data_IF_715617767531
#
_entry.id   IF_715617767531
#
_cell.length_a   1.000
_cell.length_b   1.000
_cell.length_c   1.000
_cell.angle_alpha   90.00
_cell.angle_beta   90.00
_cell.angle_gamma   90.00
#
_symmetry.space_group_name_H-M   'P 1'
#
loop_
_entity.id
_entity.type
_entity.pdbx_description
1 polymer ?
#
# COMPACT_ATOMS: atom_id res chain seq x y z
N UNK A 1 44.19 -2.28 7.39
CA UNK A 1 43.15 -2.51 8.08
C UNK A 1 42.56 -3.72 8.60
N UNK A 2 42.63 -4.15 9.87
CA UNK A 2 42.15 -5.32 10.14
C UNK A 2 40.86 -5.57 9.94
N UNK A 3 40.55 -6.73 9.37
CA UNK A 3 39.37 -7.37 8.96
C UNK A 3 38.18 -7.42 10.39
N UNK A 4 38.46 -7.16 11.91
CA UNK A 4 37.65 -6.79 13.38
C UNK A 4 37.17 -5.96 13.56
N UNK A 5 37.64 -4.48 12.65
CA UNK A 5 37.78 -3.25 12.45
C UNK A 5 36.80 -3.05 11.17
N UNK A 6 36.34 -3.56 10.43
CA UNK A 6 35.17 -3.61 9.40
C UNK A 6 33.92 -4.22 9.83
N UNK A 7 33.98 -5.13 10.79
CA UNK A 7 32.71 -5.89 12.03
C UNK A 7 31.88 -4.65 12.77
N UNK A 8 32.79 -4.12 13.63
CA UNK A 8 32.41 -3.12 14.84
C UNK A 8 31.66 -1.81 14.04
N UNK A 9 31.50 -1.49 12.57
CA UNK A 9 30.98 -0.17 11.84
C UNK A 9 29.66 -0.69 12.24
N UNK A 10 29.06 0.59 12.61
CA UNK A 10 27.53 0.90 13.28
C UNK A 10 26.86 -0.03 12.10
N UNK A 11 27.02 0.80 11.12
CA UNK A 11 26.09 0.12 9.76
C UNK A 11 26.00 -1.49 9.93
N UNK A 12 27.21 -2.31 9.96
CA UNK A 12 26.99 -3.63 10.16
C UNK A 12 25.96 -4.47 11.76
N UNK A 13 26.05 -3.34 12.48
CA UNK A 13 25.19 -3.62 13.76
C UNK A 13 23.81 -4.09 13.50
N UNK A 14 23.48 -3.30 12.51
CA UNK A 14 21.87 -3.05 12.47
C UNK A 14 21.24 -3.64 11.27
N UNK A 15 22.10 -4.63 10.57
CA UNK A 15 21.61 -5.32 9.54
C UNK A 15 20.51 -6.22 9.78
N UNK A 16 20.34 -6.77 11.04
CA UNK A 16 19.70 -7.76 11.46
C UNK A 16 18.00 -6.98 11.67
N UNK A 17 18.19 -5.77 12.10
CA UNK A 17 16.88 -4.90 12.40
C UNK A 17 16.31 -5.06 10.93
N UNK A 18 17.17 -4.03 10.32
CA UNK A 18 16.83 -4.08 8.54
C UNK A 18 15.98 -5.11 8.02
N UNK A 19 16.77 -6.27 8.24
CA UNK A 19 16.25 -6.89 7.43
C UNK A 19 14.86 -8.03 7.87
N UNK A 20 14.95 -8.00 9.28
CA UNK A 20 13.48 -8.03 9.49
C UNK A 20 12.51 -7.31 9.86
N UNK A 21 12.78 -6.14 9.78
CA UNK A 21 12.03 -4.95 9.31
C UNK A 21 11.20 -4.76 7.81
N UNK A 22 12.80 -5.09 6.89
CA UNK A 22 12.16 -5.63 5.84
C UNK A 22 11.03 -7.03 5.37
N UNK A 23 11.11 -8.12 5.92
CA UNK A 23 10.46 -9.05 5.74
C UNK A 23 9.09 -8.96 6.34
N UNK A 24 9.12 -7.89 7.64
CA UNK A 24 7.83 -7.74 7.97
C UNK A 24 7.09 -6.77 7.05
N UNK A 25 7.47 -5.87 6.49
CA UNK A 25 6.82 -4.95 5.61
C UNK A 25 6.42 -5.76 4.45
N UNK A 26 7.00 -6.37 4.01
CA UNK A 26 6.74 -7.63 2.81
C UNK A 26 5.84 -8.42 3.09
N UNK A 27 6.04 -9.43 3.94
CA UNK A 27 5.23 -10.39 4.39
C UNK A 27 3.73 -9.60 4.44
N UNK A 28 3.19 -8.65 5.60
CA UNK A 28 2.15 -7.50 5.82
C UNK A 28 1.71 -7.16 3.71
N UNK A 29 2.82 -6.27 3.00
CA UNK A 29 2.18 -5.80 2.00
C UNK A 29 1.55 -7.15 1.22
N UNK A 30 2.15 -8.58 0.93
CA UNK A 30 1.72 -9.79 0.20
C UNK A 30 0.51 -10.55 0.94
N UNK A 31 0.45 -10.52 1.89
CA UNK A 31 -1.17 -10.91 2.83
C UNK A 31 -2.09 -9.61 2.27
N UNK A 32 -1.73 -8.33 2.64
CA UNK A 32 -2.88 -7.48 2.15
C UNK A 32 -3.21 -7.48 0.74
N UNK A 33 -2.10 -7.82 -0.22
CA UNK A 33 -2.22 -7.95 -1.62
C UNK A 33 -2.80 -9.27 -1.58
N UNK A 34 -2.78 -10.06 -1.27
CA UNK A 34 -3.92 -11.25 -1.34
C UNK A 34 -5.27 -11.43 -0.73
N UNK A 35 -5.18 -10.61 0.68
CA UNK A 35 -6.53 -10.55 0.73
C UNK A 35 -7.61 -9.58 -0.09
N UNK A 36 -6.91 -8.54 -0.29
CA UNK A 36 -7.66 -7.77 -1.72
C UNK A 36 -8.12 -8.21 -3.00
N UNK A 37 -7.16 -9.18 -3.57
CA UNK A 37 -7.10 -10.10 -4.69
C UNK A 37 -8.34 -11.46 -4.13
N UNK A 38 -8.29 -11.66 -3.13
CA UNK A 38 -9.63 -12.52 -2.78
C UNK A 38 -10.95 -12.26 -2.69
N UNK A 39 -10.92 -11.03 -2.13
CA UNK A 39 -12.05 -10.43 -2.15
C UNK A 39 -13.03 -9.53 -2.88
N UNK A 40 -12.12 -9.43 -4.12
CA UNK A 40 -12.16 -8.52 -5.61
C UNK A 40 -11.99 -9.65 -6.87
N UNK A 41 -11.29 -10.76 -6.51
CA UNK A 41 -11.30 -11.29 -8.01
C UNK A 41 -10.60 -10.77 -8.70
N UNK A 42 -9.43 -9.40 -8.52
CA UNK A 42 -9.43 -9.27 -9.46
C UNK A 42 -7.54 -8.79 -8.86
N UNK A 43 -6.43 -8.98 -9.92
CA UNK A 43 -4.92 -8.60 -9.43
C UNK A 43 -5.02 -7.34 -9.53
N UNK A 44 -3.88 -7.10 -8.13
CA UNK A 44 -3.76 -6.46 -7.28
C UNK A 44 -3.05 -5.16 -7.77
N UNK A 45 -2.73 -5.68 -9.26
CA UNK A 45 -1.82 -4.85 -10.31
C UNK A 45 -3.19 -3.53 -10.75
N UNK A 46 -4.76 -4.49 -10.98
CA UNK A 46 -5.65 -3.86 -11.41
C UNK A 46 -6.40 -2.85 -10.91
N UNK A 47 -6.33 -3.92 -9.39
CA UNK A 47 -7.17 -2.92 -8.30
C UNK A 47 -6.21 -1.06 -8.01
N UNK A 48 -4.97 -1.44 -7.81
CA UNK A 48 -4.19 -0.58 -7.36
C UNK A 48 -4.16 0.65 -8.74
N UNK A 49 -4.05 0.07 -10.15
CA UNK A 49 -4.48 1.25 -11.26
C UNK A 49 -5.57 1.85 -11.60
N UNK A 50 -6.42 1.06 -10.81
CA UNK A 50 -8.35 1.31 -10.99
C UNK A 50 -8.55 2.76 -9.66
N UNK A 51 -7.77 2.25 -8.56
CA UNK A 51 -7.93 3.36 -7.09
C UNK A 51 -7.16 4.05 -7.50
N UNK A 52 -5.90 4.12 -7.74
CA UNK A 52 -5.15 5.42 -8.01
C UNK A 52 -5.60 6.65 -9.01
N UNK A 53 -6.33 6.65 -10.12
CA UNK A 53 -7.34 7.94 -10.30
C UNK A 53 -7.95 8.55 -9.46
N UNK A 54 -8.55 7.77 -8.75
CA UNK A 54 -9.43 8.62 -7.72
C UNK A 54 -9.14 9.28 -6.29
N UNK A 55 -7.81 10.04 -6.59
CA UNK A 55 -7.24 10.62 -5.28
C UNK A 55 -7.88 12.07 -5.04
N UNK A 56 -8.23 12.67 -4.00
CA UNK A 56 -8.51 13.69 -3.70
C UNK A 56 -7.24 14.84 -3.61
N UNK A 57 -7.48 15.67 -4.88
CA UNK A 57 -7.08 16.95 -4.88
C UNK A 57 -6.95 18.32 -4.03
N UNK A 58 -6.05 18.49 -3.41
CA UNK A 58 -6.66 20.16 -3.28
C UNK A 58 -6.06 21.03 -4.46
N UNK A 59 -6.82 21.54 -4.80
CA UNK A 59 -7.21 22.72 -5.78
C UNK A 59 -6.90 23.86 -5.05
N UNK A 60 -6.02 24.93 -5.28
CA UNK A 60 -6.21 26.14 -4.91
C UNK A 60 -6.41 26.99 -6.02
N UNK A 61 -7.37 27.88 -5.95
CA UNK A 61 -7.69 28.77 -6.93
C UNK A 61 -8.31 30.10 -6.79
N UNK A 62 -7.12 31.09 -6.83
CA UNK A 62 -7.61 32.61 -6.25
C UNK A 62 -7.56 32.56 -4.95
N UNK A 63 -6.67 31.84 -4.10
CA UNK A 63 -7.37 31.50 -2.55
C UNK A 63 -8.28 30.94 -2.11
N UNK A 64 -9.04 30.45 -2.78
CA UNK A 64 -9.84 29.58 -2.47
C UNK A 64 -9.53 28.26 -2.46
N UNK A 65 -9.07 27.54 -1.47
CA UNK A 65 -9.06 25.74 -1.72
C UNK A 65 -9.99 24.78 -2.24
N UNK A 66 -10.78 24.71 -2.89
CA UNK A 66 -11.65 23.67 -3.45
C UNK A 66 -10.72 22.10 -3.44
N UNK A 67 -11.79 20.93 -2.37
CA UNK A 67 -11.61 19.97 -2.60
C UNK A 67 -12.54 19.26 -3.57
N UNK A 68 -11.85 18.94 -5.05
CA UNK A 68 -12.30 18.14 -6.10
C UNK A 68 -12.12 16.72 -6.19
N UNK A 69 -13.17 16.39 -5.55
CA UNK A 69 -13.18 15.31 -5.18
C UNK A 69 -14.63 14.23 -6.43
N UNK A 70 -13.89 13.80 -7.37
CA UNK A 70 -14.61 12.95 -8.23
C UNK A 70 -15.49 11.67 -7.50
N UNK A 71 -16.68 11.56 -7.50
CA UNK A 71 -17.72 10.41 -7.69
C UNK A 71 -17.08 9.20 -8.18
N UNK A 72 -16.83 8.32 -7.28
CA UNK A 72 -16.23 7.00 -7.73
C UNK A 72 -17.40 6.79 -8.49
N UNK A 73 -17.19 5.88 -10.32
CA UNK A 73 -18.06 4.95 -10.67
C UNK A 73 -18.84 4.18 -9.90
N UNK A 74 -19.77 3.69 -10.45
CA UNK A 74 -20.71 2.51 -9.32
C UNK A 74 -19.42 1.15 -9.25
N UNK A 75 -18.58 0.74 -10.56
CA UNK A 75 -18.01 -0.77 -10.40
C UNK A 75 -16.94 -0.25 -9.27
N UNK A 76 -16.32 0.84 -9.38
CA UNK A 76 -15.26 1.33 -8.39
C UNK A 76 -15.70 1.00 -6.86
N UNK A 77 -16.96 1.94 -6.93
CA UNK A 77 -17.42 1.65 -5.84
C UNK A 77 -17.73 0.13 -5.05
N UNK A 78 -18.15 -0.72 -5.48
CA UNK A 78 -18.71 -1.94 -5.35
C UNK A 78 -17.03 -2.97 -5.44
N UNK A 79 -16.10 -2.33 -6.28
CA UNK A 79 -14.60 -3.18 -6.12
C UNK A 79 -14.05 -2.07 -4.17
N UNK A 80 -14.51 -1.06 -3.47
CA UNK A 80 -14.06 -0.59 -2.12
C UNK A 80 -14.97 -1.22 -1.24
N UNK A 81 -15.89 -1.75 -1.39
CA UNK A 81 -16.81 -2.00 -0.39
C UNK A 81 -16.40 -3.80 -0.42
N UNK A 82 -16.46 -4.21 -1.62
CA UNK A 82 -15.62 -5.31 -1.40
C UNK A 82 -14.62 -5.66 -0.88
N UNK A 83 -13.61 -4.61 -0.36
CA UNK A 83 -12.19 -4.69 0.48
C UNK A 83 -12.47 -4.31 1.62
N UNK A 84 -13.75 -3.58 1.96
CA UNK A 84 -13.73 -2.93 3.25
C UNK A 84 -14.73 -4.08 3.98
N UNK A 85 -15.91 -4.31 3.16
CA UNK A 85 -16.49 -5.45 3.60
C UNK A 85 -16.14 -7.35 3.06
N UNK A 86 -15.04 -7.42 3.25
CA UNK A 86 -14.49 -8.99 2.57
C UNK A 86 -15.81 -9.98 3.22
N UNK A 87 -16.98 -10.72 1.86
CA UNK A 87 -17.32 -11.79 1.91
C UNK A 87 -16.61 -12.61 2.17
N UNK A 88 -15.86 -13.31 2.89
CA UNK A 88 -15.35 -14.78 3.16
C UNK A 88 -16.40 -15.72 2.54
N UNK A 89 -15.88 -16.77 1.64
CA UNK A 89 -17.01 -17.85 1.32
C UNK A 89 -16.46 -18.66 1.61
N UNK A 90 -18.12 -18.79 2.76
CA UNK A 90 -17.84 -20.15 3.77
C UNK A 90 -17.04 -21.59 2.86
#
# INVERSE_FOLDING_TARGET
MSKSDLKARPVYARTQDSINAHLNIVMAALAISKMIETATGKSIKRVVRTLKKHRTIELTLNGTTIHAATPLPPETQQLVDAIIEPRIPH
#
